data_IF_723349650707
#
_entry.id   IF_723349650707
#
_cell.length_a   1.000
_cell.length_b   1.000
_cell.length_c   1.000
_cell.angle_alpha   90.00
_cell.angle_beta   90.00
_cell.angle_gamma   90.00
#
_symmetry.space_group_name_H-M   'P 1'
#
loop_
_entity.id
_entity.type
_entity.pdbx_description
1 polymer ?
#
# COMPACT_ATOMS: atom_id res chain seq x y z
N UNK A 1 -6.04 -35.19 11.10
CA UNK A 1 -5.08 -33.66 11.29
C UNK A 1 -4.60 -32.63 10.17
N UNK A 2 -5.41 -31.80 10.64
CA UNK A 2 -4.81 -30.74 9.39
C UNK A 2 -4.48 -30.12 10.81
N UNK A 3 -2.76 -30.09 10.39
CA UNK A 3 -1.83 -28.95 10.97
C UNK A 3 -1.96 -27.66 9.98
N UNK A 4 -2.69 -26.82 10.24
CA UNK A 4 -2.85 -25.38 10.01
C UNK A 4 -1.29 -24.93 10.80
N UNK A 5 -0.45 -24.85 10.12
CA UNK A 5 0.44 -23.88 10.10
C UNK A 5 0.20 -22.81 10.17
N UNK A 6 0.99 -21.68 11.01
CA UNK A 6 0.74 -20.51 11.42
C UNK A 6 0.64 -19.44 9.90
N UNK A 7 1.44 -19.87 9.35
CA UNK A 7 1.62 -19.64 7.65
C UNK A 7 0.41 -19.94 6.91
N UNK A 8 -0.32 -20.59 6.56
CA UNK A 8 -1.73 -21.26 6.29
C UNK A 8 -2.97 -20.85 7.68
N UNK A 9 -3.07 -19.75 7.60
CA UNK A 9 -4.32 -19.19 8.12
C UNK A 9 -5.32 -18.20 8.28
N UNK A 10 -6.36 -18.89 7.97
CA UNK A 10 -7.10 -17.53 6.64
C UNK A 10 -7.93 -16.14 7.30
N UNK A 11 -7.13 -15.25 6.95
CA UNK A 11 -7.75 -14.45 7.26
C UNK A 11 -8.88 -14.02 6.79
N UNK A 12 -9.94 -13.88 7.82
CA UNK A 12 -11.42 -13.38 6.68
C UNK A 12 -11.37 -12.42 6.42
N UNK A 13 -12.30 -11.58 5.85
CA UNK A 13 -12.34 -9.90 5.16
C UNK A 13 -13.42 -10.09 5.56
N UNK A 14 -13.63 -9.01 6.58
CA UNK A 14 -14.14 -8.21 6.69
C UNK A 14 -14.77 -6.61 6.33
N UNK A 15 -15.67 -7.03 5.08
CA UNK A 15 -15.91 -5.78 4.76
C UNK A 15 -16.11 -4.70 4.92
N UNK A 16 -16.82 -4.66 6.01
CA UNK A 16 -17.37 -3.39 6.72
C UNK A 16 -15.98 -2.52 6.89
N UNK A 17 -14.83 -3.58 8.29
CA UNK A 17 -13.72 -3.16 8.55
C UNK A 17 -13.35 -2.21 7.41
N UNK A 18 -12.98 -3.43 6.07
CA UNK A 18 -12.07 -2.60 4.90
C UNK A 18 -12.61 -1.32 4.47
N UNK A 19 -13.92 -1.05 4.40
CA UNK A 19 -14.65 0.18 3.83
C UNK A 19 -14.44 1.26 5.48
N UNK A 20 -14.64 1.31 6.39
CA UNK A 20 -14.15 1.85 7.51
C UNK A 20 -12.74 2.59 7.55
N UNK A 21 -11.65 1.54 7.39
CA UNK A 21 -10.19 2.40 6.94
C UNK A 21 -10.11 2.78 5.92
N UNK A 22 -10.74 2.25 4.97
CA UNK A 22 -10.65 3.12 3.71
C UNK A 22 -11.29 4.29 3.65
N UNK A 23 -12.39 4.30 4.23
CA UNK A 23 -13.31 5.75 4.77
C UNK A 23 -12.17 6.65 5.30
N UNK A 24 -11.86 5.95 6.39
CA UNK A 24 -11.06 6.85 7.27
C UNK A 24 -9.52 7.68 6.43
N UNK A 25 -9.02 6.50 5.45
CA UNK A 25 -7.82 7.22 4.77
C UNK A 25 -8.16 8.55 3.86
N UNK A 26 -9.57 8.38 2.83
CA UNK A 26 -9.99 8.95 2.03
C UNK A 26 -10.19 10.37 3.02
N UNK A 27 -10.64 10.62 3.94
CA UNK A 27 -11.76 11.11 5.19
C UNK A 27 -10.47 12.27 5.59
N UNK A 28 -9.04 11.74 6.42
CA UNK A 28 -8.03 11.93 7.00
C UNK A 28 -7.16 13.18 5.58
N UNK A 29 -7.40 12.40 3.95
CA UNK A 29 -6.57 12.79 2.90
C UNK A 29 -7.03 14.40 2.50
N UNK A 30 -8.41 13.80 2.58
CA UNK A 30 -9.27 15.27 2.03
C UNK A 30 -9.57 16.36 3.17
N UNK A 31 -9.14 16.52 4.56
CA UNK A 31 -9.39 17.30 4.97
C UNK A 31 -8.03 17.51 5.93
N UNK A 32 -6.80 16.80 5.39
CA UNK A 32 -5.28 17.24 5.33
C UNK A 32 -5.01 18.61 6.10
N UNK A 33 -5.87 19.43 6.07
CA UNK A 33 -5.32 21.05 6.46
C UNK A 33 -5.90 21.11 7.91
N UNK A 34 -6.44 20.11 8.62
CA UNK A 34 -6.73 20.61 10.08
C UNK A 34 -5.94 19.50 10.51
N UNK A 35 -5.63 19.85 11.87
CA UNK A 35 -4.38 19.28 12.88
C UNK A 35 -4.49 17.88 12.95
N UNK A 36 -5.26 17.46 13.56
CA UNK A 36 -5.74 15.76 14.29
C UNK A 36 -5.57 14.99 12.41
N UNK A 37 -6.41 15.72 11.53
CA UNK A 37 -6.62 15.11 10.27
C UNK A 37 -5.03 14.45 9.84
N UNK A 38 -4.43 15.94 9.60
CA UNK A 38 -3.20 15.32 9.12
C UNK A 38 -2.27 14.75 9.50
N UNK A 39 -2.19 14.42 10.55
CA UNK A 39 -1.66 13.54 11.33
C UNK A 39 -1.69 12.07 11.25
N UNK A 40 -3.38 11.81 10.90
CA UNK A 40 -3.83 10.97 10.55
C UNK A 40 -3.49 10.78 8.79
N UNK A 41 -3.97 11.24 8.37
CA UNK A 41 -3.61 11.72 6.93
C UNK A 41 -1.41 11.27 6.89
N UNK A 42 -1.01 11.25 7.75
CA UNK A 42 0.77 11.46 7.36
C UNK A 42 0.82 9.58 7.67
N UNK A 43 0.20 9.24 9.03
CA UNK A 43 -0.03 8.30 9.49
C UNK A 43 -0.10 7.25 8.24
N UNK A 44 -1.45 7.41 7.86
CA UNK A 44 -2.11 6.38 7.03
C UNK A 44 -1.77 6.27 5.95
N UNK A 45 -1.11 7.41 5.20
CA UNK A 45 -0.26 7.68 3.58
C UNK A 45 1.24 6.92 3.79
N UNK A 46 1.62 6.80 5.07
CA UNK A 46 3.38 6.27 5.57
C UNK A 46 3.62 4.79 4.18
N UNK A 47 2.51 3.99 4.45
CA UNK A 47 2.48 2.73 3.97
C UNK A 47 2.18 3.00 2.25
N UNK A 48 0.97 3.35 1.95
CA UNK A 48 1.13 3.56 0.06
C UNK A 48 2.65 4.14 -0.52
N UNK A 49 2.93 5.75 0.52
CA UNK A 49 3.66 6.32 -0.14
C UNK A 49 5.41 5.47 -0.16
N UNK A 50 5.55 4.92 1.01
CA UNK A 50 6.24 3.58 1.04
C UNK A 50 6.29 2.61 -0.31
N UNK A 51 4.96 2.32 -0.49
CA UNK A 51 4.86 1.27 -1.77
C UNK A 51 4.80 2.03 -2.80
N UNK A 52 4.80 3.22 -3.27
CA UNK A 52 4.88 3.94 -4.32
C UNK A 52 6.55 3.84 -4.64
N UNK A 53 7.13 4.70 -3.36
CA UNK A 53 8.47 5.08 -3.80
C UNK A 53 8.96 3.83 -4.16
N UNK A 54 8.69 2.70 -3.38
CA UNK A 54 9.16 1.15 -3.27
C UNK A 54 8.84 0.64 -4.80
N UNK A 55 8.34 1.01 -5.57
CA UNK A 55 8.14 0.43 -6.97
C UNK A 55 9.10 1.80 -7.60
N UNK A 56 9.35 2.72 -7.47
CA UNK A 56 10.39 3.08 -8.36
C UNK A 56 11.53 2.52 -8.05
N UNK A 57 12.58 2.29 -6.90
CA UNK A 57 13.55 1.37 -6.07
C UNK A 57 13.42 -0.28 -6.77
N UNK A 58 12.04 -0.85 -7.05
CA UNK A 58 12.77 -2.11 -7.28
C UNK A 58 12.75 -2.02 -9.15
N UNK A 59 11.69 -0.94 -9.75
CA UNK A 59 11.96 -1.33 -11.21
C UNK A 59 13.09 -0.68 -11.57
N UNK A 60 13.92 0.46 -10.74
CA UNK A 60 15.42 0.79 -10.93
C UNK A 60 16.29 -0.55 -10.71
N UNK A 61 16.08 -0.96 -9.77
CA UNK A 61 17.37 -2.00 -9.72
C UNK A 61 16.99 -3.68 -10.91
N UNK A 62 15.51 -3.90 -10.91
CA UNK A 62 15.14 -4.49 -11.99
C UNK A 62 16.07 -4.62 -13.64
N UNK A 63 15.99 -2.89 -13.57
CA UNK A 63 16.80 -2.12 -14.73
C UNK A 63 18.39 -2.57 -14.58
N UNK A 64 18.72 -2.59 -13.86
CA UNK A 64 20.15 -2.59 -13.66
C UNK A 64 20.70 -1.39 -13.23
N UNK A 65 19.47 -0.17 -12.35
CA UNK A 65 20.10 0.72 -11.72
C UNK A 65 20.61 0.95 -10.01
N UNK A 66 20.80 1.63 -9.65
CA UNK A 66 21.01 1.85 -8.29
C UNK A 66 20.47 3.11 -7.08
N UNK A 67 20.18 2.47 -6.28
CA UNK A 67 19.42 3.44 -5.02
C UNK A 67 20.13 4.08 -4.30
N UNK A 68 19.96 5.12 -4.51
CA UNK A 68 20.98 5.52 -3.66
C UNK A 68 20.45 6.41 -2.29
N UNK A 69 19.62 6.68 -2.00
CA UNK A 69 18.33 7.06 -0.93
C UNK A 69 16.70 6.91 -1.12
N UNK A 70 16.03 6.35 -0.03
CA UNK A 70 14.41 6.20 -0.58
C UNK A 70 14.02 6.89 0.88
N UNK A 71 13.00 7.65 0.75
CA UNK A 71 12.79 8.61 2.27
C UNK A 71 10.91 8.82 1.72
N UNK A 72 10.48 8.46 3.21
CA UNK A 72 9.14 9.29 3.52
C UNK A 72 9.40 10.60 4.36
N UNK A 73 8.28 11.30 3.81
CA UNK A 73 8.34 12.44 4.56
C UNK A 73 7.36 12.27 5.84
N UNK A 74 7.35 12.89 6.96
CA UNK A 74 6.34 12.47 8.58
C UNK A 74 6.21 13.85 8.77
N UNK A 75 6.53 14.72 7.95
CA UNK A 75 5.76 16.11 8.76
C UNK A 75 5.19 16.90 7.80
N UNK A 76 4.32 17.63 8.38
CA UNK A 76 3.31 18.24 7.31
C UNK A 76 3.77 19.59 6.69
N UNK A 77 4.66 20.24 8.10
CA UNK A 77 5.71 21.18 7.25
C UNK A 77 6.47 21.05 5.90
N UNK A 78 7.43 20.04 6.16
CA UNK A 78 8.14 19.53 4.62
C UNK A 78 7.44 19.35 3.61
N UNK A 79 6.28 18.58 4.06
CA UNK A 79 5.37 18.23 3.00
C UNK A 79 4.52 19.38 2.20
N UNK A 80 4.74 20.34 2.75
CA UNK A 80 4.19 21.73 2.53
C UNK A 80 5.07 22.66 1.59
N UNK A 81 6.56 22.58 1.72
CA UNK A 81 7.50 23.11 1.39
C UNK A 81 8.09 22.47 0.49
N UNK A 82 8.15 21.06 0.50
CA UNK A 82 8.59 20.27 -0.68
C UNK A 82 7.29 19.92 -1.59
N UNK A 83 6.07 19.93 -1.51
CA UNK A 83 5.02 19.79 -1.81
C UNK A 83 5.09 17.84 -2.43
N UNK A 84 5.84 17.34 -1.42
CA UNK A 84 6.18 15.69 -1.83
C UNK A 84 6.29 14.82 -0.50
N UNK A 85 5.20 13.84 -0.83
CA UNK A 85 5.12 12.87 0.44
C UNK A 85 6.15 11.88 0.68
N UNK A 86 7.00 11.67 -0.15
CA UNK A 86 8.13 10.68 -0.57
C UNK A 86 9.07 11.02 -1.85
N UNK A 87 10.11 10.37 -1.47
CA UNK A 87 11.15 11.10 -2.71
C UNK A 87 11.96 9.15 -2.56
N UNK A 88 12.32 8.97 -4.00
CA UNK A 88 12.87 8.37 -4.27
C UNK A 88 14.65 8.33 -4.69
N UNK A 89 15.90 9.05 -4.55
CA UNK A 89 16.90 9.04 -5.11
C UNK A 89 17.34 7.66 -5.74
N UNK A 90 16.86 7.69 -7.04
CA UNK A 90 17.13 6.57 -7.77
C UNK A 90 18.42 6.96 -9.02
N UNK A 91 19.23 6.32 -9.56
CA UNK A 91 20.60 6.53 -10.74
C UNK A 91 20.27 5.43 -11.79
N UNK A 92 19.56 5.38 -12.65
CA UNK A 92 19.39 5.09 -13.51
C UNK A 92 20.73 4.78 -14.76
N UNK A 93 20.99 3.47 -15.36
CA UNK A 93 21.97 3.22 -16.12
C UNK A 93 21.98 3.76 -17.76
N UNK A 94 20.43 3.44 -17.99
CA UNK A 94 20.05 3.65 -19.35
C UNK A 94 18.83 4.43 -19.24
N UNK A 95 18.24 5.06 -20.50
CA UNK A 95 16.94 6.02 -20.98
C UNK A 95 16.03 4.98 -20.37
N UNK A 96 16.05 3.92 -21.13
CA UNK A 96 15.11 2.62 -20.93
C UNK A 96 14.66 2.07 -19.05
N UNK A 97 15.63 2.52 -18.38
CA UNK A 97 15.50 1.93 -17.28
C UNK A 97 15.07 2.92 -16.45
N UNK A 98 15.37 4.49 -17.04
CA UNK A 98 14.47 5.43 -16.32
C UNK A 98 13.03 5.31 -16.41
N UNK A 99 12.54 4.89 -17.68
CA UNK A 99 11.14 4.81 -18.25
C UNK A 99 10.85 3.60 -17.41
N UNK A 100 11.42 3.00 -17.00
CA UNK A 100 10.57 1.78 -16.55
C UNK A 100 10.77 2.23 -14.91
N UNK A 101 11.63 2.77 -14.17
CA UNK A 101 11.74 3.19 -13.05
C UNK A 101 10.39 4.04 -12.72
N UNK A 102 10.65 4.82 -13.70
CA UNK A 102 9.36 6.06 -12.91
C UNK A 102 7.66 5.44 -13.44
N UNK A 103 8.07 4.60 -13.99
CA UNK A 103 6.62 3.66 -14.61
C UNK A 103 6.17 3.15 -12.71
N UNK A 104 6.89 2.55 -12.36
CA UNK A 104 7.29 1.28 -11.09
C UNK A 104 6.56 2.22 -9.91
N UNK A 105 6.74 3.39 -9.93
CA UNK A 105 5.73 3.98 -8.82
C UNK A 105 4.27 3.78 -8.39
N UNK A 106 3.63 4.39 -9.84
CA UNK A 106 1.98 4.21 -9.95
C UNK A 106 1.68 2.55 -10.15
N UNK A 107 2.57 1.59 -10.24
CA UNK A 107 1.99 0.03 -10.74
C UNK A 107 2.14 -0.46 -9.16
N UNK A 108 3.34 -0.01 -8.75
CA UNK A 108 3.33 -0.90 -7.27
C UNK A 108 1.93 -0.63 -6.21
N UNK A 109 0.83 0.38 -5.96
CA UNK A 109 0.41 0.03 -4.65
C UNK A 109 -1.09 -0.71 -5.56
N UNK A 110 -1.47 -0.82 -6.71
CA UNK A 110 -2.75 -1.57 -7.18
C UNK A 110 -1.72 -3.13 -7.87
N UNK A 111 -0.72 -3.16 -7.81
CA UNK A 111 -0.25 -4.60 -7.82
C UNK A 111 -0.27 -5.26 -6.55
N UNK A 112 0.05 -4.78 -5.20
CA UNK A 112 0.33 -4.90 -4.04
C UNK A 112 -0.97 -5.18 -3.35
N UNK A 113 -2.14 -4.28 -3.50
CA UNK A 113 -3.39 -4.15 -3.29
C UNK A 113 -3.89 -6.41 -3.91
N UNK A 114 -3.74 -6.51 -5.30
CA UNK A 114 -4.01 -7.60 -6.21
C UNK A 114 -2.90 -8.75 -5.61
N UNK A 115 -2.02 -8.50 -4.94
CA UNK A 115 -1.38 -9.34 -4.07
C UNK A 115 -2.10 -10.14 -2.80
N UNK A 116 -2.31 -9.20 -2.54
CA UNK A 116 -2.69 -8.97 -0.57
C UNK A 116 -4.09 -10.03 -1.14
N UNK A 117 -4.59 -9.56 -2.11
CA UNK A 117 -6.60 -10.00 -2.23
C UNK A 117 -5.95 -11.91 -2.60
N UNK A 118 -5.32 -12.06 -3.43
CA UNK A 118 -4.72 -13.39 -4.19
C UNK A 118 -3.93 -14.02 -2.95
N UNK A 119 -3.18 -13.55 -2.13
CA UNK A 119 -2.57 -14.33 -0.74
C UNK A 119 -4.28 -14.91 0.09
N UNK A 120 -5.21 -13.91 0.28
CA UNK A 120 -6.01 -14.25 1.11
C UNK A 120 -6.62 -15.63 0.40
N UNK A 121 -7.31 -15.00 -0.59
CA UNK A 121 -8.28 -16.03 -1.57
C UNK A 121 -7.14 -17.70 -1.08
N UNK A 122 -5.90 -17.82 -0.73
CA UNK A 122 -5.01 -19.03 -0.75
C UNK A 122 -5.28 -19.08 0.58
N UNK A 123 -5.84 -18.96 1.42
CA UNK A 123 -5.42 -18.90 2.79
C UNK A 123 -4.20 -18.19 3.42
N UNK A 124 -3.11 -17.81 2.52
CA UNK A 124 -2.00 -17.01 3.16
C UNK A 124 -1.62 -15.56 3.20
N UNK A 125 -2.27 -14.96 3.90
CA UNK A 125 -2.35 -13.62 4.15
C UNK A 125 -1.08 -13.46 5.04
N UNK A 126 -1.07 -14.33 5.98
CA UNK A 126 0.48 -13.83 6.60
C UNK A 126 1.45 -13.83 5.66
N UNK A 127 1.46 -14.36 4.75
CA UNK A 127 2.68 -14.37 3.75
C UNK A 127 2.74 -12.70 2.85
N UNK A 128 1.65 -12.09 2.83
CA UNK A 128 1.53 -10.72 2.45
C UNK A 128 1.93 -9.77 3.69
N UNK A 129 1.78 -10.14 4.80
CA UNK A 129 2.55 -9.05 5.86
C UNK A 129 3.83 -9.56 6.05
N UNK A 130 4.59 -10.82 6.12
CA UNK A 130 5.50 -10.79 5.29
C UNK A 130 7.06 -10.37 4.64
N UNK A 131 5.98 -10.21 3.57
CA UNK A 131 6.42 -9.13 2.43
C UNK A 131 6.57 -8.05 2.61
N UNK A 132 5.78 -7.06 3.25
CA UNK A 132 5.64 -6.43 4.02
C UNK A 132 6.67 -5.76 5.17
N UNK A 133 6.68 -6.45 5.73
CA UNK A 133 8.39 -6.62 6.92
C UNK A 133 9.44 -6.89 5.95
N UNK A 134 9.37 -7.55 4.67
CA UNK A 134 10.76 -7.34 3.66
C UNK A 134 10.92 -6.12 3.48
N UNK A 135 9.82 -5.66 2.72
CA UNK A 135 9.69 -4.01 1.95
C UNK A 135 10.55 -3.20 3.41
N UNK A 136 10.25 -3.25 4.33
CA UNK A 136 10.36 -2.23 5.40
C UNK A 136 11.72 -2.41 5.67
N UNK A 137 12.55 -4.21 6.11
CA UNK A 137 13.60 -4.21 5.99
C UNK A 137 14.46 -3.57 5.05
N UNK A 138 14.22 -3.66 3.72
CA UNK A 138 15.09 -3.53 3.17
C UNK A 138 14.89 -1.50 2.68
N UNK A 139 13.82 -0.96 3.17
CA UNK A 139 13.70 0.49 3.53
C UNK A 139 14.66 1.12 4.39
N UNK A 140 14.68 0.18 5.64
CA UNK A 140 15.78 0.42 6.83
C UNK A 140 17.05 0.48 6.34
N UNK A 141 17.18 -0.27 5.64
CA UNK A 141 19.18 -0.47 5.04
C UNK A 141 19.19 1.06 4.23
N UNK A 142 18.57 0.98 3.50
CA UNK A 142 18.79 2.10 2.41
C UNK A 142 18.24 3.47 2.64
N UNK A 143 17.70 3.82 3.71
CA UNK A 143 17.03 5.10 4.17
C UNK A 143 17.98 5.93 4.42
N UNK A 144 17.94 7.14 4.41
CA UNK A 144 18.87 8.09 5.51
C UNK A 144 18.21 8.60 6.68
N UNK A 145 16.86 8.33 6.59
CA UNK A 145 15.92 8.67 7.69
C UNK A 145 15.65 7.52 8.28
N UNK A 146 16.15 6.95 9.60
CA UNK A 146 16.22 5.41 10.01
C UNK A 146 15.02 5.29 11.46
N UNK A 147 14.69 7.12 11.65
CA UNK A 147 13.84 6.74 13.09
C UNK A 147 12.16 5.74 12.49
N UNK A 148 11.63 6.72 11.90
CA UNK A 148 10.15 6.19 11.70
C UNK A 148 10.79 4.35 11.05
N UNK A 149 11.06 4.05 9.78
CA UNK A 149 11.35 2.61 9.54
C UNK A 149 11.79 1.38 11.26
N UNK A 150 12.62 2.38 12.11
CA UNK A 150 13.21 1.39 13.19
C UNK A 150 12.13 1.49 13.96
N UNK A 151 11.04 2.18 14.48
CA UNK A 151 10.03 2.38 14.91
C UNK A 151 8.96 1.15 14.55
N UNK A 152 8.51 1.44 13.10
CA UNK A 152 7.91 0.53 12.25
C UNK A 152 7.93 -0.84 12.63
N UNK A 153 9.35 -1.40 12.70
CA UNK A 153 10.23 -2.74 12.69
C UNK A 153 9.67 -3.58 13.74
N UNK A 154 10.17 -2.48 15.24
CA UNK A 154 9.80 -2.91 16.44
C UNK A 154 8.92 -2.96 16.65
N UNK A 155 7.58 -2.17 16.17
CA UNK A 155 6.38 -2.56 16.30
C UNK A 155 5.98 -3.92 15.26
N UNK A 156 6.53 -4.46 14.25
CA UNK A 156 6.05 -5.52 13.57
C UNK A 156 6.68 -6.45 14.33
N UNK A 157 8.07 -6.44 14.39
CA UNK A 157 8.56 -7.82 15.24
C UNK A 157 8.32 -7.86 16.98
N UNK A 158 7.60 -6.62 17.54
CA UNK A 158 6.46 -6.61 18.40
C UNK A 158 5.26 -7.54 18.64
N UNK A 159 4.81 -7.31 17.54
CA UNK A 159 3.21 -8.13 16.88
C UNK A 159 3.66 -9.78 16.35
N UNK A 160 4.83 -9.79 15.64
CA UNK A 160 5.18 -11.02 15.81
C UNK A 160 5.72 -12.38 16.87
N UNK A 161 6.32 -11.16 17.69
CA UNK A 161 6.61 -12.24 19.04
C UNK A 161 5.40 -11.92 19.73
N UNK A 162 4.79 -11.02 20.37
CA UNK A 162 3.23 -11.70 21.07
C UNK A 162 2.79 -12.83 20.05
N UNK A 163 2.66 -12.80 18.43
CA UNK A 163 2.49 -13.78 17.41
C UNK A 163 2.30 -15.06 18.16
N UNK A 164 3.72 -15.63 18.56
CA UNK A 164 4.23 -16.93 18.38
C UNK A 164 4.47 -17.28 19.58
N UNK A 165 4.05 -16.26 21.16
CA UNK A 165 4.40 -16.45 22.46
C UNK A 165 2.91 -16.95 22.80
N UNK A 166 1.46 -17.21 22.03
CA UNK A 166 0.44 -17.60 23.24
C UNK A 166 -0.20 -18.34 22.45
N UNK A 167 -0.74 -19.46 23.36
CA UNK A 167 -1.06 -20.76 23.41
C UNK A 167 -2.88 -21.11 22.74
N UNK A 168 -3.76 -19.55 22.52
CA UNK A 168 -4.75 -19.37 22.13
C UNK A 168 -4.83 -18.81 20.75
N UNK A 169 -4.55 -19.63 19.56
CA UNK A 169 -4.50 -19.39 18.25
C UNK A 169 -5.89 -18.55 17.66
N UNK A 170 -6.84 -18.48 18.47
CA UNK A 170 -8.20 -17.33 18.63
C UNK A 170 -7.67 -16.13 18.32
N UNK A 171 -7.22 -15.63 19.17
CA UNK A 171 -6.59 -13.92 19.92
C UNK A 171 -5.85 -13.70 19.35
N UNK A 172 -5.13 -14.63 18.36
CA UNK A 172 -3.84 -14.24 17.56
C UNK A 172 -4.16 -14.09 16.24
N UNK A 173 -5.30 -14.32 15.87
CA UNK A 173 -6.30 -13.89 14.85
C UNK A 173 -6.45 -12.64 14.55
N UNK A 174 -6.90 -11.58 15.88
CA UNK A 174 -7.45 -10.02 15.58
C UNK A 174 -6.22 -9.35 15.23
N UNK A 175 -5.01 -9.05 15.83
CA UNK A 175 -3.70 -8.22 15.69
C UNK A 175 -3.46 -8.40 13.86
N UNK A 176 -2.83 -9.90 13.47
CA UNK A 176 -3.06 -10.27 12.58
C UNK A 176 -4.34 -9.97 11.33
N UNK A 177 -5.72 -10.13 11.48
CA UNK A 177 -6.54 -9.70 10.53
C UNK A 177 -6.72 -8.03 10.91
N UNK A 178 -6.37 -7.21 12.24
CA UNK A 178 -6.67 -5.88 11.92
C UNK A 178 -5.39 -5.16 11.22
N UNK A 179 -3.89 -5.64 11.27
CA UNK A 179 -3.01 -5.42 10.90
C UNK A 179 -3.02 -5.77 8.96
N UNK A 180 -3.90 -6.71 8.60
CA UNK A 180 -4.04 -6.98 7.24
C UNK A 180 -4.84 -6.36 6.38
N UNK A 181 -6.01 -6.26 7.30
CA UNK A 181 -6.82 -4.81 6.78
C UNK A 181 -6.89 -3.92 7.00
N UNK A 182 -5.79 -2.95 7.71
CA UNK A 182 -4.85 -2.05 7.65
C UNK A 182 -4.31 -1.85 6.30
N UNK A 183 -3.29 -2.90 5.89
CA UNK A 183 -2.84 -2.95 4.91
C UNK A 183 -3.50 -2.37 3.61
N UNK A 184 -4.36 -3.80 3.77
CA UNK A 184 -5.65 -3.60 2.38
C UNK A 184 -6.51 -2.66 2.27
N UNK A 185 -6.94 -1.67 3.32
CA UNK A 185 -7.30 -0.92 3.17
C UNK A 185 -6.77 0.75 3.05
N UNK A 186 -5.90 0.68 3.50
CA UNK A 186 -4.49 2.04 3.61
C UNK A 186 -4.37 1.77 1.68
N UNK A 187 -4.08 0.77 0.86
CA UNK A 187 -4.06 0.67 -0.23
C UNK A 187 -5.18 0.41 -1.09
N UNK A 188 -6.35 0.25 -0.61
CA UNK A 188 -7.75 0.23 -1.49
C UNK A 188 -7.46 1.48 -1.43
N UNK A 189 -7.67 2.88 0.05
CA UNK A 189 -7.80 4.38 -0.11
C UNK A 189 -6.75 4.86 -1.20
N UNK A 190 -5.42 4.49 -1.13
CA UNK A 190 -4.65 4.88 -2.52
C UNK A 190 -4.93 4.79 -3.67
N UNK A 191 -5.11 3.31 -4.02
CA UNK A 191 -5.64 2.98 -5.40
C UNK A 191 -6.86 4.14 -6.12
N UNK A 192 -7.99 4.71 -5.02
CA UNK A 192 -8.86 5.31 -5.17
C UNK A 192 -8.34 6.92 -5.35
N UNK A 193 -7.65 7.68 -4.13
CA UNK A 193 -6.89 8.43 -4.39
C UNK A 193 -5.80 8.73 -5.70
N UNK A 194 -5.18 8.12 -5.49
CA UNK A 194 -4.06 8.35 -6.58
C UNK A 194 -5.00 8.15 -7.88
N UNK A 195 -5.72 7.42 -8.37
CA UNK A 195 -6.55 7.79 -9.71
C UNK A 195 -7.27 9.21 -9.46
N UNK A 196 -7.51 9.85 -8.83
CA UNK A 196 -8.43 11.02 -8.78
C UNK A 196 -7.30 12.20 -8.86
N UNK A 197 -5.68 12.02 -7.99
CA UNK A 197 -4.60 12.86 -8.22
C UNK A 197 -4.13 12.98 -9.50
N UNK A 198 -3.87 11.58 -10.21
CA UNK A 198 -3.47 11.14 -11.54
C UNK A 198 -4.40 12.43 -12.44
N UNK A 199 -5.79 11.93 -12.27
CA UNK A 199 -6.37 12.36 -13.30
C UNK A 199 -6.42 14.20 -13.26
N UNK A 200 -6.16 14.67 -11.59
CA UNK A 200 -5.95 15.98 -11.43
C UNK A 200 -4.63 16.85 -11.98
N UNK A 201 -3.53 16.38 -11.67
CA UNK A 201 -2.17 16.47 -12.72
C UNK A 201 -2.14 15.82 -14.38
N UNK A 202 -3.15 15.52 -14.46
CA UNK A 202 -2.86 15.28 -15.83
C UNK A 202 -3.71 16.64 -16.83
N UNK A 203 -4.17 17.00 -16.08
CA UNK A 203 -5.30 18.33 -16.83
C UNK A 203 -5.01 19.52 -15.83
N UNK A 204 -3.74 19.59 -15.19
CA UNK A 204 -3.35 20.96 -14.32
C UNK A 204 -2.83 21.87 -15.07
N UNK A 205 -3.31 22.93 -15.02
CA UNK A 205 -2.79 24.07 -15.89
C UNK A 205 -2.26 25.19 -15.01
N UNK A 206 -0.15 25.23 -14.66
CA UNK A 206 0.65 25.62 -15.46
C UNK A 206 0.79 23.15 -15.65
N UNK A 207 1.32 22.34 -15.77
CA UNK A 207 1.50 21.46 -15.80
C UNK A 207 2.59 21.41 -14.48
N UNK A 208 2.32 20.15 -13.62
CA UNK A 208 3.40 20.29 -12.25
C UNK A 208 4.24 19.02 -13.07
N UNK A 209 5.05 18.83 -12.17
CA UNK A 209 6.43 18.37 -12.32
C UNK A 209 6.05 16.96 -11.59
N UNK A 210 5.59 16.00 -12.22
CA UNK A 210 5.36 14.59 -11.23
C UNK A 210 5.52 13.31 -12.78
N UNK A 211 5.55 12.26 -12.20
CA UNK A 211 5.85 11.17 -13.06
C UNK A 211 5.36 11.09 -14.51
N UNK A 212 3.79 11.48 -14.84
CA UNK A 212 3.42 11.65 -15.89
C UNK A 212 4.32 12.87 -17.02
N UNK A 213 4.82 13.60 -16.14
CA UNK A 213 5.46 14.61 -16.96
C UNK A 213 7.31 14.46 -17.25
N UNK A 214 7.53 13.63 -16.67
CA UNK A 214 8.66 13.16 -16.94
C UNK A 214 8.75 11.64 -17.45
N UNK A 215 8.24 10.59 -17.68
CA UNK A 215 7.77 10.31 -18.73
C UNK A 215 7.33 10.45 -20.21
N UNK A 216 7.02 11.37 -20.45
CA UNK A 216 6.36 12.35 -21.79
C UNK A 216 7.99 12.84 -22.03
N UNK A 217 8.65 13.50 -21.41
CA UNK A 217 9.79 14.09 -21.75
C UNK A 217 10.74 13.05 -22.03
N UNK A 218 10.75 12.09 -21.35
CA UNK A 218 11.40 10.84 -21.79
C UNK A 218 11.21 10.09 -22.81
N UNK A 219 10.27 9.79 -23.47
CA UNK A 219 9.52 8.98 -24.08
C UNK A 219 8.74 9.69 -25.50
N UNK A 220 8.11 11.24 -25.33
CA UNK A 220 7.18 11.92 -26.26
C UNK A 220 5.77 11.81 -26.66
N UNK A 221 5.69 10.61 -25.70
CA UNK A 221 4.10 10.18 -25.90
C UNK A 221 3.44 10.98 -24.82
N UNK A 222 2.28 11.24 -25.34
CA UNK A 222 1.46 12.48 -24.75
C UNK A 222 1.32 11.57 -22.66
N UNK A 223 1.39 12.28 -22.06
CA UNK A 223 1.05 11.82 -20.21
C UNK A 223 -0.15 11.13 -20.16
N UNK A 224 -0.97 12.06 -21.19
CA UNK A 224 -2.65 11.11 -21.19
C UNK A 224 -2.80 9.12 -21.39
N UNK A 225 -1.67 8.95 -21.99
CA UNK A 225 -1.11 7.55 -22.09
C UNK A 225 -1.04 6.86 -21.04
N UNK A 226 -0.06 7.45 -20.41
CA UNK A 226 0.63 6.95 -19.07
C UNK A 226 -0.61 7.32 -18.27
N UNK A 227 -1.21 8.20 -18.07
CA UNK A 227 -2.80 8.11 -16.70
C UNK A 227 -3.41 7.41 -17.43
N UNK A 228 -4.07 6.94 -18.64
CA UNK A 228 -4.71 6.26 -18.84
C UNK A 228 -4.22 4.63 -18.92
N UNK A 229 -3.18 4.24 -18.38
CA UNK A 229 -2.51 3.05 -17.97
C UNK A 229 -2.87 2.88 -16.45
N UNK A 230 -2.22 3.71 -15.89
CA UNK A 230 -2.25 3.81 -14.45
C UNK A 230 -3.77 3.90 -13.64
N UNK A 231 -4.48 4.92 -14.32
CA UNK A 231 -5.71 4.46 -13.78
C UNK A 231 -6.92 3.39 -14.44
N UNK A 232 -6.62 2.56 -15.52
CA UNK A 232 -6.94 1.33 -16.15
C UNK A 232 -6.55 0.12 -14.82
N UNK A 233 -5.23 0.23 -14.39
CA UNK A 233 -4.44 -0.91 -13.23
C UNK A 233 -5.68 -0.55 -11.83
N UNK A 234 -5.67 0.54 -11.76
CA UNK A 234 -5.94 0.75 -10.34
C UNK A 234 -7.66 0.62 -10.49
N UNK A 235 -8.07 0.95 -11.81
CA UNK A 235 -9.86 0.14 -12.16
C UNK A 235 -9.70 -1.20 -11.88
N UNK A 236 -8.96 -1.83 -12.50
CA UNK A 236 -8.90 -3.66 -12.62
C UNK A 236 -8.44 -3.81 -11.27
N UNK A 237 -7.54 -3.25 -10.21
CA UNK A 237 -7.54 -4.02 -9.05
C UNK A 237 -8.78 -3.49 -7.67
N UNK A 238 -9.00 -2.75 -7.98
CA UNK A 238 -10.63 -2.65 -7.41
C UNK A 238 -11.33 -3.47 -8.33
N UNK A 239 -12.04 -3.51 -9.47
CA UNK A 239 -12.58 -4.83 -9.94
C UNK A 239 -12.45 -5.73 -9.66
N UNK A 240 -11.07 -6.27 -9.43
CA UNK A 240 -10.71 -7.64 -8.64
C UNK A 240 -11.28 -7.68 -7.26
N UNK A 241 -11.01 -6.60 -6.17
CA UNK A 241 -11.67 -6.58 -4.90
C UNK A 241 -12.87 -6.80 -4.86
N UNK A 242 -13.43 -6.13 -5.94
CA UNK A 242 -15.23 -6.46 -5.86
C UNK A 242 -15.90 -7.38 -6.15
N UNK A 243 -14.96 -8.67 -7.16
CA UNK A 243 -15.37 -9.85 -7.61
C UNK A 243 -14.92 -10.61 -6.28
N UNK A 244 -14.12 -10.14 -5.73
CA UNK A 244 -13.90 -11.23 -4.48
C UNK A 244 -14.87 -11.15 -3.08
N UNK A 245 -15.29 -10.04 -3.02
CA UNK A 245 -15.94 -9.32 -1.97
C UNK A 245 -17.34 -9.10 -2.19
N UNK A 246 -18.26 -9.47 -3.59
CA UNK A 246 -19.34 -8.97 -3.84
C UNK A 246 -19.99 -9.92 -4.50
N UNK A 247 -18.90 -10.64 -5.39
CA UNK A 247 -19.59 -11.58 -6.68
C UNK A 247 -19.38 -12.91 -6.33
N UNK A 248 -18.52 -13.31 -5.80
CA UNK A 248 -17.76 -14.52 -5.63
C UNK A 248 -17.53 -14.54 -3.87
N UNK A 249 -18.66 -14.52 -3.37
CA UNK A 249 -18.63 -14.46 -1.73
C UNK A 249 -18.36 -16.18 -1.48
N UNK A 250 -17.57 -16.97 -1.86
CA UNK A 250 -17.72 -18.38 -1.06
C UNK A 250 -16.18 -18.22 -0.39
N UNK A 251 -16.05 -17.36 0.49
CA UNK A 251 -15.21 -17.33 2.06
C UNK A 251 -16.15 -16.16 2.41
N UNK A 252 -17.08 -17.07 3.41
CA UNK A 252 -17.82 -17.09 4.46
C UNK A 252 -18.94 -15.96 4.46
N UNK A 253 -20.28 -16.35 4.66
CA UNK A 253 -21.29 -15.93 4.94
C UNK A 253 -21.27 -15.39 6.43
N UNK A 254 -21.85 -13.68 6.41
CA UNK A 254 -21.33 -13.24 7.70
C UNK A 254 -22.71 -13.41 8.57
N UNK A 255 -23.29 -15.10 8.47
CA UNK A 255 -24.97 -15.50 9.02
C UNK A 255 -24.68 -15.98 9.96
N UNK A 256 -23.96 -16.89 10.15
CA UNK A 256 -23.72 -17.98 10.99
C UNK A 256 -22.85 -17.91 12.62
N UNK A 257 -22.76 -16.58 12.83
CA UNK A 257 -21.85 -16.31 14.05
C UNK A 257 -22.38 -15.79 14.97
N UNK A 258 -23.96 -15.42 15.22
CA UNK A 258 -24.99 -15.29 16.69
C UNK A 258 -24.84 -16.22 17.07
N UNK A 259 -24.05 -15.99 18.31
CA UNK A 259 -24.36 -17.29 19.45
C UNK A 259 -26.03 -16.99 19.55
N UNK A 260 -26.50 -18.52 19.28
CA UNK A 260 -28.25 -18.73 20.17
C UNK A 260 -27.70 -18.29 21.48
N UNK A 261 -28.58 -17.17 22.06
CA UNK A 261 -29.14 -16.74 23.90
C UNK A 261 -30.18 -17.86 23.76
N UNK A 262 -29.72 -19.40 24.33
CA UNK A 262 -30.66 -20.19 24.65
C UNK A 262 -30.94 -19.83 26.61
N UNK A 263 -32.09 -18.96 26.48
CA UNK A 263 -32.87 -19.36 27.67
C UNK A 263 -32.97 -20.70 27.91
#
# INVERSE_FOLDING_TARGET
MNEHTWLTSPIPIYTLLLLAITGIYLLSYYYRRHPILSMLSIAFNYLPVLTHEFGHVLFNRLSGGRVVDFVVVMTQRERQATGQQGYAVTQSKTRIGQIFTTLGGYIMPPLMLSIGLIMQSKGQGVIFILIYVGIFLYFTIVTSRKMAPIIIIVLLCGIIYLGLQSENLHNYSLIYMLVYHWLLGTLLGEVIQSSITIAQLTFARPQPNWDGTALRDLTHVPTLCFSALWILLNGTSVYFLSQQLFISPNTFSLITYMPTLTL
#
